data_IF_915911831801
#
_entry.id   IF_915911831801
#
_cell.length_a   1.000
_cell.length_b   1.000
_cell.length_c   1.000
_cell.angle_alpha   90.00
_cell.angle_beta   90.00
_cell.angle_gamma   90.00
#
_symmetry.space_group_name_H-M   'P 1'
#
loop_
_entity.id
_entity.type
_entity.pdbx_description
1 polymer ?
#
# COMPACT_ATOMS: atom_id res chain seq x y z
N UNK A 1 -7.24 -1.29 -19.80
CA UNK A 1 -6.26 -0.89 -18.94
C UNK A 1 -4.99 -1.60 -19.05
N UNK A 2 -4.29 -2.81 -19.27
CA UNK A 2 -2.86 -3.28 -20.21
C UNK A 2 -2.77 -2.40 -21.67
N UNK A 3 -3.34 -2.31 -22.05
CA UNK A 3 -3.38 -1.57 -23.96
C UNK A 3 -3.12 -0.16 -23.10
N UNK A 4 -3.07 1.15 -22.73
CA UNK A 4 -3.22 2.06 -22.34
C UNK A 4 -2.32 2.15 -21.24
N UNK A 5 -1.60 1.71 -20.50
CA UNK A 5 -0.81 1.81 -19.64
C UNK A 5 0.57 1.66 -20.38
N UNK A 6 0.76 0.47 -21.28
CA UNK A 6 1.69 0.11 -21.75
C UNK A 6 1.94 1.08 -22.95
N UNK A 7 1.23 2.09 -23.21
CA UNK A 7 1.70 2.81 -24.58
C UNK A 7 2.73 3.76 -24.34
N UNK A 8 3.47 4.01 -25.54
CA UNK A 8 4.34 4.73 -25.78
C UNK A 8 4.69 5.97 -24.64
N UNK A 9 5.43 6.57 -23.79
CA UNK A 9 4.83 8.13 -23.04
C UNK A 9 5.08 9.24 -23.79
N UNK A 10 5.52 9.16 -25.48
CA UNK A 10 6.31 9.94 -26.41
C UNK A 10 5.21 9.42 -27.90
N UNK A 11 4.49 10.81 -28.42
CA UNK A 11 3.95 10.14 -29.85
C UNK A 11 2.53 10.37 -29.75
N UNK A 12 1.83 9.83 -30.83
CA UNK A 12 0.42 10.54 -31.41
C UNK A 12 -0.53 9.36 -30.03
N UNK A 13 -1.40 10.02 -29.65
CA UNK A 13 -2.23 9.34 -28.41
C UNK A 13 -3.64 9.21 -29.27
N UNK A 14 -3.65 9.22 -30.27
CA UNK A 14 -4.78 9.18 -31.71
C UNK A 14 -4.57 9.14 -32.83
N UNK A 15 -5.42 8.24 -33.53
CA UNK A 15 -5.12 8.28 -35.41
C UNK A 15 -4.11 7.23 -36.01
N UNK A 16 -4.15 6.97 -36.83
CA UNK A 16 -3.55 5.66 -37.85
C UNK A 16 -2.61 5.26 -37.17
N UNK A 17 -1.59 6.16 -36.51
CA UNK A 17 0.01 5.94 -36.03
C UNK A 17 -0.18 5.24 -34.56
N UNK A 18 -1.06 5.95 -34.10
CA UNK A 18 -1.06 5.51 -32.21
C UNK A 18 -2.18 4.26 -32.81
N UNK A 19 -3.37 3.73 -33.57
CA UNK A 19 -3.75 2.53 -34.39
C UNK A 19 -2.29 1.37 -34.41
N UNK A 20 -1.58 1.93 -35.08
CA UNK A 20 -0.19 1.23 -35.41
C UNK A 20 0.58 0.47 -34.32
N UNK A 21 1.33 1.74 -33.64
CA UNK A 21 2.05 1.74 -32.32
C UNK A 21 0.88 0.63 -31.44
N UNK A 22 -0.10 0.92 -30.86
CA UNK A 22 -1.10 -0.12 -30.31
C UNK A 22 -0.88 -2.09 -30.37
N UNK A 23 -1.19 -1.68 -32.02
CA UNK A 23 -1.57 -3.33 -32.60
C UNK A 23 0.29 -3.82 -32.31
N UNK A 24 1.03 -2.79 -32.64
CA UNK A 24 2.47 -3.49 -32.56
C UNK A 24 2.96 -3.91 -31.31
N UNK A 25 3.26 -2.71 -30.61
CA UNK A 25 3.05 -3.19 -28.79
C UNK A 25 2.53 -4.03 -27.82
N UNK A 26 1.22 -4.06 -28.21
CA UNK A 26 0.38 -4.49 -27.28
C UNK A 26 0.73 -6.06 -27.11
N UNK A 27 1.47 -7.35 -27.76
CA UNK A 27 1.79 -8.43 -27.70
C UNK A 27 3.43 -8.48 -27.22
N UNK A 28 4.05 -7.34 -27.30
CA UNK A 28 5.66 -6.96 -27.33
C UNK A 28 5.89 -5.46 -26.20
N UNK A 29 4.63 -5.55 -24.99
CA UNK A 29 5.25 -5.04 -23.93
C UNK A 29 5.38 -5.68 -22.93
N UNK A 30 6.09 -5.51 -21.48
CA UNK A 30 6.28 -5.89 -20.42
C UNK A 30 5.99 -4.51 -19.35
N UNK A 31 6.09 -4.98 -18.17
CA UNK A 31 6.09 -4.19 -16.87
C UNK A 31 7.07 -4.50 -15.86
N UNK A 32 7.96 -3.73 -15.54
CA UNK A 32 8.51 -4.30 -14.27
C UNK A 32 7.86 -3.80 -13.08
N UNK A 33 7.14 -4.51 -12.19
CA UNK A 33 6.62 -3.79 -11.01
C UNK A 33 7.76 -4.37 -9.58
N UNK A 34 8.22 -3.07 -8.92
CA UNK A 34 9.04 -3.55 -7.85
C UNK A 34 8.25 -2.69 -6.50
N UNK A 35 8.14 -3.19 -5.17
CA UNK A 35 7.91 -2.47 -4.08
C UNK A 35 8.79 -3.05 -3.17
N UNK A 36 8.61 -1.59 -2.46
CA UNK A 36 9.54 -1.76 -1.57
C UNK A 36 9.00 -1.45 0.42
N UNK A 37 10.04 -1.32 1.34
CA UNK A 37 9.54 -1.36 2.46
C UNK A 37 9.13 0.39 2.62
N UNK A 38 8.07 1.16 3.19
CA UNK A 38 7.93 1.88 3.87
C UNK A 38 8.06 2.10 5.54
N UNK A 39 8.95 2.80 5.68
CA UNK A 39 9.24 2.91 7.43
C UNK A 39 8.49 3.86 7.80
N UNK A 40 7.59 3.26 8.88
CA UNK A 40 6.67 3.54 9.75
C UNK A 40 7.48 5.04 10.80
N UNK A 41 6.80 6.12 10.60
CA UNK A 41 6.87 7.80 10.99
C UNK A 41 6.04 8.39 11.62
N UNK A 42 6.39 8.44 13.01
CA UNK A 42 5.03 9.45 13.77
C UNK A 42 4.49 10.67 12.71
N UNK A 43 4.97 11.41 12.09
CA UNK A 43 4.23 12.31 11.50
C UNK A 43 3.35 12.09 10.78
N UNK A 44 3.17 10.56 9.81
CA UNK A 44 2.38 10.21 8.78
C UNK A 44 1.30 9.51 9.69
N UNK A 45 0.22 10.53 9.75
CA UNK A 45 -1.47 9.87 10.20
C UNK A 45 -2.42 10.10 9.96
N UNK A 46 -3.72 9.65 9.99
CA UNK A 46 -5.09 9.65 10.27
C UNK A 46 -5.90 10.44 10.80
N UNK A 47 -6.64 11.33 10.32
CA UNK A 47 -7.00 12.35 11.48
C UNK A 47 -8.55 12.51 10.83
N UNK A 48 -9.70 12.97 11.75
CA UNK A 48 -11.04 13.41 11.61
C UNK A 48 -11.05 15.13 10.87
N UNK A 49 -11.06 15.12 10.04
CA UNK A 49 -11.94 16.56 9.63
C UNK A 49 -12.56 17.39 10.23
N UNK A 50 -12.08 18.96 11.11
CA UNK A 50 -13.13 19.06 12.03
C UNK A 50 -14.72 19.53 11.19
N UNK A 51 -14.15 19.91 10.54
CA UNK A 51 -15.66 21.19 9.47
C UNK A 51 -15.77 19.92 8.18
N UNK A 52 -15.03 19.43 7.35
CA UNK A 52 -15.11 18.71 5.88
C UNK A 52 -16.06 17.40 6.66
N UNK A 53 -17.01 17.49 5.80
CA UNK A 53 -18.00 16.29 5.93
C UNK A 53 -18.40 15.81 4.25
N UNK A 54 -18.13 13.97 4.57
CA UNK A 54 -18.58 13.67 3.13
C UNK A 54 -19.48 13.78 2.64
N UNK A 55 -20.53 13.02 1.50
CA UNK A 55 -21.63 13.29 1.06
C UNK A 55 -22.69 12.79 1.89
N UNK A 56 -22.34 11.89 2.75
CA UNK A 56 -23.68 11.37 3.85
C UNK A 56 -23.65 11.94 5.48
N UNK A 57 -22.94 12.94 5.29
CA UNK A 57 -22.53 14.15 6.55
C UNK A 57 -21.86 13.24 7.75
N UNK A 58 -20.63 12.58 6.78
CA UNK A 58 -19.82 12.29 7.90
C UNK A 58 -18.75 12.96 8.13
N UNK A 59 -18.10 13.44 9.15
CA UNK A 59 -16.64 13.49 9.52
C UNK A 59 -15.81 13.36 8.28
N UNK A 60 -15.25 13.75 7.68
CA UNK A 60 -13.99 12.97 6.45
C UNK A 60 -12.76 13.08 7.31
N UNK A 61 -12.12 11.68 6.50
CA UNK A 61 -10.94 11.58 6.84
C UNK A 61 -9.86 12.37 6.73
N UNK A 62 -8.95 12.79 7.21
CA UNK A 62 -7.72 13.82 6.94
C UNK A 62 -6.58 13.31 6.74
N UNK A 63 -5.59 12.89 5.62
CA UNK A 63 -4.47 12.14 5.76
C UNK A 63 -3.16 12.90 5.33
N UNK A 64 -2.48 13.39 6.55
CA UNK A 64 -1.46 13.98 6.46
C UNK A 64 -0.13 12.35 6.42
N UNK A 65 0.44 12.80 5.24
CA UNK A 65 1.33 11.74 4.52
C UNK A 65 2.77 12.77 3.67
N UNK A 66 4.02 12.08 4.09
CA UNK A 66 5.12 12.31 3.15
C UNK A 66 5.90 11.15 3.07
N UNK A 67 6.44 10.74 2.23
CA UNK A 67 7.37 9.44 1.83
C UNK A 67 9.03 10.03 3.02
N UNK A 68 9.36 9.31 2.94
CA UNK A 68 11.07 9.18 3.91
C UNK A 68 11.80 9.48 2.90
N UNK A 69 13.03 10.09 2.95
CA UNK A 69 14.20 10.47 2.26
C UNK A 69 14.45 8.51 1.60
N UNK A 70 14.53 7.90 2.49
CA UNK A 70 14.82 6.77 2.19
C UNK A 70 14.11 5.47 1.02
N UNK A 71 12.68 6.08 1.87
CA UNK A 71 11.65 5.54 0.17
C UNK A 71 11.83 6.15 -0.79
N UNK A 72 12.21 7.25 -1.24
CA UNK A 72 12.81 7.84 -2.25
C UNK A 72 13.74 7.19 -2.86
N UNK A 73 15.13 7.05 -1.86
CA UNK A 73 16.14 6.43 -2.73
C UNK A 73 15.81 4.85 -2.78
N UNK A 74 15.01 3.75 -2.13
CA UNK A 74 14.75 2.94 -2.82
C UNK A 74 14.08 2.92 -4.04
N UNK A 75 13.10 3.63 -4.08
CA UNK A 75 12.22 3.83 -5.80
C UNK A 75 13.25 4.25 -6.75
N UNK A 76 14.39 4.75 -6.53
CA UNK A 76 15.26 5.16 -7.76
C UNK A 76 16.17 3.64 -7.74
N UNK A 77 16.69 3.06 -6.95
CA UNK A 77 17.55 2.01 -6.18
C UNK A 77 16.72 0.77 -7.27
N UNK A 78 15.85 0.72 -6.86
CA UNK A 78 14.43 -0.27 -7.62
C UNK A 78 13.81 -0.03 -9.03
N UNK A 79 14.15 1.48 -9.47
CA UNK A 79 14.16 1.82 -10.73
C UNK A 79 15.03 1.43 -11.65
N UNK A 80 16.04 1.75 -11.39
CA UNK A 80 17.71 1.62 -11.68
C UNK A 80 18.08 -0.02 -12.35
N UNK A 81 17.84 -0.83 -11.12
CA UNK A 81 17.92 -2.22 -11.56
C UNK A 81 16.63 -2.72 -12.39
N UNK A 82 15.50 -2.09 -12.74
CA UNK A 82 14.17 -2.31 -13.07
C UNK A 82 14.69 -1.86 -15.14
N UNK A 83 15.43 -0.85 -15.25
CA UNK A 83 15.93 -0.70 -16.25
C UNK A 83 16.88 -1.41 -16.82
N UNK A 84 17.78 -1.83 -15.86
CA UNK A 84 19.44 -2.99 -16.49
C UNK A 84 18.55 -4.07 -16.51
N UNK A 85 17.19 -4.75 -16.01
CA UNK A 85 16.51 -5.81 -16.50
C UNK A 85 15.85 -5.51 -18.05
N UNK A 86 15.33 -4.67 -17.98
CA UNK A 86 14.79 -4.21 -19.27
C UNK A 86 15.86 -4.35 -20.20
N UNK A 87 16.93 -4.13 -20.44
CA UNK A 87 18.16 -3.69 -21.14
C UNK A 87 18.33 -5.64 -21.21
N UNK A 88 18.62 -6.34 -20.26
CA UNK A 88 18.55 -7.28 -20.20
C UNK A 88 18.24 -8.56 -20.79
N UNK A 89 16.64 -8.16 -20.66
CA UNK A 89 16.12 -8.90 -21.20
C UNK A 89 15.38 -8.63 -22.76
N UNK A 90 16.35 -7.81 -23.58
CA UNK A 90 16.35 -7.28 -25.25
C UNK A 90 15.37 -6.35 -25.42
N UNK A 91 15.05 -5.41 -24.32
CA UNK A 91 14.05 -4.46 -25.34
C UNK A 91 14.26 -3.35 -25.82
N UNK A 92 13.86 -3.14 -26.95
CA UNK A 92 14.10 -2.34 -28.16
C UNK A 92 13.87 -0.65 -27.20
N UNK A 93 12.59 -0.29 -26.57
CA UNK A 93 12.72 0.90 -25.94
C UNK A 93 12.31 0.29 -24.41
N UNK A 94 12.93 1.42 -23.52
CA UNK A 94 12.21 1.27 -22.34
C UNK A 94 12.65 2.83 -21.76
N UNK A 95 10.84 3.03 -20.51
CA UNK A 95 11.26 4.46 -20.05
C UNK A 95 10.71 4.27 -18.68
N UNK A 96 11.21 5.41 -17.73
CA UNK A 96 10.54 4.92 -16.53
C UNK A 96 9.34 6.26 -16.34
N UNK A 97 8.90 5.38 -15.14
CA UNK A 97 7.89 6.82 -14.43
C UNK A 97 8.70 7.42 -13.67
N UNK A 98 8.47 9.10 -13.58
CA UNK A 98 8.42 9.85 -12.73
C UNK A 98 8.52 8.89 -11.28
N UNK A 99 9.46 9.27 -10.57
CA UNK A 99 9.59 8.89 -9.00
C UNK A 99 8.95 10.43 -7.95
N UNK A 100 8.09 10.40 -7.60
CA UNK A 100 7.22 11.72 -6.94
C UNK A 100 6.62 11.02 -5.69
N UNK A 101 6.70 11.56 -4.91
CA UNK A 101 5.68 11.68 -3.54
C UNK A 101 4.52 11.16 -3.60
N UNK A 102 3.87 9.97 -2.81
CA UNK A 102 2.81 9.31 -3.70
C UNK A 102 1.95 10.10 -2.33
N UNK A 103 0.81 10.11 -3.15
CA UNK A 103 -0.61 11.05 -3.01
C UNK A 103 -1.58 10.15 -2.53
N UNK A 104 -1.29 8.82 -2.52
CA UNK A 104 -2.63 7.57 -2.56
C UNK A 104 -1.51 6.33 -2.90
N UNK A 105 -2.13 4.97 -2.18
CA UNK A 105 -2.38 4.02 -2.43
C UNK A 105 -2.94 2.94 -1.90
N UNK A 106 -3.08 1.55 -2.30
CA UNK A 106 -3.88 1.05 -1.72
C UNK A 106 -3.18 -0.26 -0.63
N UNK A 107 -2.09 -0.28 -0.28
CA UNK A 107 -1.88 -0.90 0.91
C UNK A 107 -1.40 0.30 2.32
N UNK A 108 -2.84 0.28 2.72
CA UNK A 108 -3.27 1.22 4.07
C UNK A 108 -2.62 0.60 5.09
N UNK A 109 -1.58 0.79 5.94
CA UNK A 109 -0.78 0.02 6.96
C UNK A 109 -0.78 0.86 8.14
N UNK A 110 -0.71 0.16 9.29
CA UNK A 110 -0.06 0.44 10.26
C UNK A 110 -1.06 1.85 11.21
N UNK A 111 -2.56 2.15 11.11
CA UNK A 111 -2.87 3.35 11.40
C UNK A 111 -3.31 2.37 12.92
N UNK A 112 -3.58 1.49 12.92
CA UNK A 112 -4.31 0.80 14.56
C UNK A 112 -2.78 0.08 14.83
N UNK A 113 -1.83 -0.08 15.14
CA UNK A 113 -1.04 -0.87 14.73
C UNK A 113 -0.63 -1.66 16.16
N UNK A 114 -0.69 -2.92 16.37
CA UNK A 114 -0.18 -3.85 17.27
C UNK A 114 1.40 -3.19 18.01
N UNK A 115 0.81 -3.40 19.61
CA UNK A 115 2.46 -3.55 20.13
C UNK A 115 1.65 -3.72 21.52
N UNK A 116 2.97 -4.42 22.60
CA UNK A 116 2.76 -4.13 24.15
C UNK A 116 2.58 -3.26 24.76
N UNK A 117 2.94 -2.39 24.44
CA UNK A 117 2.38 -0.77 25.18
C UNK A 117 1.59 0.19 24.82
N UNK A 118 0.20 0.47 25.87
CA UNK A 118 -1.11 1.33 25.47
C UNK A 118 -0.35 2.10 25.12
N UNK A 119 0.82 3.08 25.57
CA UNK A 119 0.82 4.19 24.92
C UNK A 119 1.29 4.83 23.58
N UNK A 120 1.75 3.27 22.77
CA UNK A 120 1.97 3.65 21.71
C UNK A 120 2.01 2.59 20.77
N UNK A 121 0.68 1.86 21.16
CA UNK A 121 -0.05 0.98 20.09
C UNK A 121 -1.45 0.88 20.56
N UNK A 122 -2.25 0.83 19.49
CA UNK A 122 -3.89 0.47 19.98
C UNK A 122 -4.44 -0.59 20.39
N UNK A 123 -4.08 -1.92 19.80
CA UNK A 123 -4.13 -3.28 20.04
C UNK A 123 -2.91 -4.17 20.81
N UNK A 124 -2.96 -5.28 21.06
CA UNK A 124 -2.10 -6.07 21.69
C UNK A 124 -2.21 -7.07 20.73
N UNK A 125 -0.91 -8.20 20.76
CA UNK A 125 -0.27 -8.16 19.97
C UNK A 125 -1.41 -9.84 19.16
N UNK A 126 -2.35 -9.88 20.08
CA UNK A 126 -3.64 -10.73 19.89
C UNK A 126 -4.79 -9.87 19.09
N UNK A 127 -4.44 -8.72 18.81
CA UNK A 127 -5.70 -7.83 18.04
C UNK A 127 -6.84 -7.20 18.86
N UNK A 128 -6.62 -7.18 20.13
CA UNK A 128 -7.72 -6.82 21.31
C UNK A 128 -7.06 -5.40 21.42
N UNK A 129 -8.22 -4.69 21.94
CA UNK A 129 -8.02 -3.13 21.90
C UNK A 129 -7.17 -3.11 23.53
N UNK A 130 -6.12 -2.07 23.65
CA UNK A 130 -5.60 -1.55 25.35
C UNK A 130 -7.15 -1.22 26.06
N UNK A 131 -7.82 -0.49 25.60
CA UNK A 131 -9.16 0.18 26.20
C UNK A 131 -10.07 -0.36 26.44
N UNK A 132 -10.46 -1.45 25.30
CA UNK A 132 -11.67 -1.79 25.13
C UNK A 132 -12.08 -3.22 25.41
N UNK A 133 -11.94 -4.02 26.34
CA UNK A 133 -11.67 -5.48 26.01
C UNK A 133 -12.26 -6.28 25.38
N UNK A 134 -13.68 -5.59 25.06
CA UNK A 134 -14.69 -7.16 24.18
C UNK A 134 -14.16 -6.16 22.12
N UNK A 135 -13.44 -5.26 22.36
CA UNK A 135 -12.88 -4.52 20.87
C UNK A 135 -11.88 -5.13 20.44
N UNK A 136 -11.79 -6.18 19.03
CA UNK A 136 -10.69 -6.83 18.10
C UNK A 136 -10.46 -6.06 16.82
N UNK A 137 -9.61 -5.27 16.01
CA UNK A 137 -9.21 -4.66 15.00
C UNK A 137 -8.21 -5.58 14.14
N UNK A 138 -8.52 -6.35 13.48
CA UNK A 138 -8.24 -7.04 12.44
C UNK A 138 -7.94 -6.97 10.78
N UNK A 139 -7.03 -5.95 10.35
CA UNK A 139 -6.90 -5.25 9.41
C UNK A 139 -5.57 -4.63 9.11
N UNK A 140 -5.12 -4.62 7.69
CA UNK A 140 -3.39 -3.35 7.50
C UNK A 140 -3.02 -2.60 8.56
N UNK A 141 -4.27 -1.72 9.42
CA UNK A 141 -4.11 -1.06 9.96
C UNK A 141 -3.04 -1.55 11.63
N UNK A 142 -3.17 -2.91 11.85
CA UNK A 142 -2.98 -3.64 12.98
C UNK A 142 -1.08 -4.00 12.63
N UNK A 143 -0.81 -3.78 11.19
CA UNK A 143 0.73 -4.13 10.96
C UNK A 143 1.89 -3.13 11.12
N UNK A 144 2.48 -3.54 11.93
CA UNK A 144 4.07 -2.65 12.47
C UNK A 144 4.86 -2.22 12.04
N UNK A 145 5.02 -2.92 10.23
CA UNK A 145 5.71 -3.16 9.29
C UNK A 145 4.88 -3.07 8.09
N UNK A 146 5.25 -2.10 7.34
CA UNK A 146 5.00 -2.35 5.86
C UNK A 146 4.94 -3.83 4.92
N UNK A 147 6.01 -4.39 5.51
CA UNK A 147 6.75 -5.72 4.76
C UNK A 147 7.31 -4.84 2.93
N UNK A 148 7.43 -6.22 2.56
CA UNK A 148 7.58 -5.98 1.22
C UNK A 148 6.81 -6.48 0.33
N UNK A 149 6.24 -7.42 0.32
CA UNK A 149 4.93 -7.97 -0.68
C UNK A 149 3.44 -7.43 -0.10
N UNK A 150 2.50 -7.78 -1.00
CA UNK A 150 1.31 -7.50 -1.16
C UNK A 150 0.90 -7.91 0.80
N UNK A 151 0.34 -7.64 1.26
CA UNK A 151 0.05 -7.38 2.89
C UNK A 151 -1.30 -8.43 3.17
N UNK A 152 -1.97 -8.60 1.91
CA UNK A 152 -3.29 -9.40 2.10
C UNK A 152 -3.55 -11.03 3.02
N UNK A 153 -2.61 -11.54 2.36
CA UNK A 153 -2.51 -12.94 2.98
C UNK A 153 -1.61 -12.69 4.38
N UNK A 154 -0.89 -12.17 4.93
CA UNK A 154 -0.55 -11.39 6.44
C UNK A 154 -1.32 -10.63 7.06
N UNK A 155 -2.48 -10.49 6.58
CA UNK A 155 -3.50 -10.12 7.22
C UNK A 155 -4.50 -10.99 7.18
N UNK A 156 -4.62 -11.99 6.47
CA UNK A 156 -5.21 -13.28 6.49
C UNK A 156 -4.94 -14.13 7.83
N UNK A 157 -3.50 -14.24 7.81
CA UNK A 157 -2.86 -15.07 8.77
C UNK A 157 -3.29 -14.58 10.27
N UNK A 158 -3.38 -13.17 10.69
CA UNK A 158 -2.76 -12.21 11.38
C UNK A 158 -4.44 -12.47 12.03
N UNK A 159 -5.37 -12.70 11.16
CA UNK A 159 -6.92 -12.59 11.25
C UNK A 159 -7.68 -13.90 11.85
N UNK A 160 -6.56 -14.98 11.49
CA UNK A 160 -6.76 -16.72 11.93
C UNK A 160 -6.49 -16.92 13.07
N UNK A 161 -5.09 -16.18 13.63
CA UNK A 161 -4.32 -16.05 14.96
C UNK A 161 -5.70 -15.24 15.72
N UNK A 162 -5.79 -14.16 15.70
CA UNK A 162 -7.07 -13.44 16.45
C UNK A 162 -8.31 -14.17 16.89
N UNK A 163 -8.81 -14.55 15.83
CA UNK A 163 -10.06 -15.44 15.58
C UNK A 163 -10.07 -16.60 16.98
N UNK A 164 -8.62 -17.20 17.14
CA UNK A 164 -8.54 -18.54 18.16
C UNK A 164 -8.69 -17.58 19.78
N UNK A 165 -8.20 -16.53 19.48
CA UNK A 165 -7.82 -15.80 20.96
C UNK A 165 -9.20 -15.04 21.46
N UNK A 166 -10.31 -14.89 20.34
CA UNK A 166 -11.77 -14.31 20.23
C UNK A 166 -12.28 -15.18 20.81
N UNK A 167 -12.26 -16.37 20.28
CA UNK A 167 -12.75 -17.68 20.74
C UNK A 167 -12.80 -18.12 21.96
N UNK A 168 -11.00 -18.20 22.43
CA UNK A 168 -10.66 -18.73 23.80
C UNK A 168 -11.20 -18.02 24.83
N UNK A 169 -11.42 -16.22 24.78
CA UNK A 169 -11.94 -15.34 25.06
C UNK A 169 -13.66 -15.58 25.51
N UNK A 170 -14.30 -15.86 24.80
CA UNK A 170 -15.45 -16.11 24.53
C UNK A 170 -15.92 -17.40 25.41
N UNK A 171 -14.79 -18.53 25.53
CA UNK A 171 -15.77 -19.64 25.88
C UNK A 171 -15.08 -19.34 27.41
N UNK A 172 -14.44 -18.48 27.64
CA UNK A 172 -13.75 -18.10 29.22
C UNK A 172 -14.55 -16.68 30.20
N UNK A 173 -15.63 -16.21 29.43
CA UNK A 173 -16.87 -15.53 29.68
C UNK A 173 -15.40 -14.45 29.69
N UNK A 174 -14.55 -13.86 28.89
CA UNK A 174 -13.82 -12.70 28.89
C UNK A 174 -14.22 -11.73 28.50
N UNK A 175 -15.00 -11.82 27.38
CA UNK A 175 -15.86 -11.06 26.30
C UNK A 175 -17.13 -11.62 26.22
#
# INVERSE_FOLDING_TARGET
LFSIAGARPEGPTWGAEYKANLENDFTRSMFWFAGGTSIAQDRNNITIDPTHKDKWDRPSIRLTYRDHDDDLALANFLQDRSMELSEASGATHSWAQPIEVQNGGSHLLGTCRMGDDPETSVVDKYHRSHDVPNLFICDGSSMVSSGRGQPTMTIMALAFRASEHIIAAARNNEI
#
